data_IF_670944108131
#
_entry.id   IF_670944108131
#
_cell.length_a   1.000
_cell.length_b   1.000
_cell.length_c   1.000
_cell.angle_alpha   90.00
_cell.angle_beta   90.00
_cell.angle_gamma   90.00
#
_symmetry.space_group_name_H-M   'P 1'
#
loop_
_entity.id
_entity.type
_entity.pdbx_description
1 polymer ?
#
# COMPACT_ATOMS: atom_id res chain seq x y z
N UNK A 1 10.07 19.21 12.20
CA UNK A 1 10.71 17.88 11.95
C UNK A 1 10.67 16.59 11.99
N UNK A 2 9.91 16.01 13.52
CA UNK A 2 9.49 14.39 13.64
C UNK A 2 8.68 14.06 12.31
N UNK A 3 7.91 13.98 11.93
CA UNK A 3 6.47 13.58 11.47
C UNK A 3 7.05 13.24 9.58
N UNK A 4 8.22 14.01 9.48
CA UNK A 4 8.69 13.63 7.69
C UNK A 4 9.34 12.20 7.94
N UNK A 5 10.44 12.37 9.04
CA UNK A 5 11.62 11.41 9.36
C UNK A 5 10.23 9.49 9.48
N UNK A 6 8.80 9.74 10.50
CA UNK A 6 8.42 8.77 10.95
C UNK A 6 7.88 8.18 9.86
N UNK A 7 7.13 8.79 8.36
CA UNK A 7 6.77 8.32 7.15
C UNK A 7 7.55 8.01 6.81
N UNK A 8 8.57 8.19 6.37
CA UNK A 8 9.99 7.41 5.89
C UNK A 8 10.50 6.13 5.79
N UNK A 9 10.73 6.48 7.04
CA UNK A 9 10.88 5.06 8.19
C UNK A 9 9.35 4.00 8.18
N UNK A 10 8.41 4.44 7.69
CA UNK A 10 6.68 3.73 7.77
C UNK A 10 7.62 3.02 5.88
N UNK A 11 7.81 3.68 5.34
CA UNK A 11 7.54 3.32 3.88
C UNK A 11 8.63 2.54 3.76
N UNK A 12 9.90 2.92 4.53
CA UNK A 12 11.17 1.60 3.91
C UNK A 12 10.71 0.09 4.94
N UNK A 13 10.18 0.27 6.20
CA UNK A 13 9.35 -0.81 6.44
C UNK A 13 8.45 -1.55 5.99
N UNK A 14 7.44 -0.57 4.70
CA UNK A 14 6.67 -1.52 4.05
C UNK A 14 7.23 -1.69 2.78
N UNK A 15 8.18 -1.32 2.65
CA UNK A 15 9.39 -1.43 1.15
C UNK A 15 9.97 -3.00 1.52
N UNK A 16 10.35 -3.13 2.61
CA UNK A 16 11.06 -4.29 3.33
C UNK A 16 10.09 -5.58 3.53
N UNK A 17 9.09 -5.46 3.46
CA UNK A 17 8.54 -6.74 3.63
C UNK A 17 7.50 -6.80 1.83
N UNK A 18 7.83 -5.65 1.32
CA UNK A 18 7.11 -6.31 -0.39
C UNK A 18 8.42 -7.32 -0.52
N UNK A 19 9.48 -6.37 -0.45
CA UNK A 19 11.00 -7.09 -0.90
C UNK A 19 10.90 -9.04 -0.27
N UNK A 20 10.72 -8.79 1.22
CA UNK A 20 10.56 -10.03 1.90
C UNK A 20 9.45 -10.73 0.87
N UNK A 21 8.40 -10.30 0.34
CA UNK A 21 7.04 -10.90 -0.42
C UNK A 21 7.96 -11.77 -1.44
N UNK A 22 9.20 -11.21 -2.02
CA UNK A 22 9.83 -11.76 -3.34
C UNK A 22 9.73 -10.71 -4.58
N UNK A 23 9.08 -9.73 -3.96
CA UNK A 23 9.34 -8.20 -5.72
C UNK A 23 10.08 -7.51 -5.31
N UNK A 24 10.56 -7.52 -6.64
CA UNK A 24 11.57 -6.06 -7.08
C UNK A 24 10.73 -4.82 -6.80
N UNK A 25 11.58 -3.91 -6.71
CA UNK A 25 11.37 -2.86 -6.35
C UNK A 25 11.48 -1.55 -7.81
N UNK A 26 10.48 -0.79 -8.53
CA UNK A 26 10.65 -0.02 -9.44
C UNK A 26 10.90 0.99 -9.17
N UNK A 27 9.50 1.54 -7.90
CA UNK A 27 9.76 3.06 -8.00
C UNK A 27 9.29 3.09 -6.23
N UNK A 28 9.41 4.16 -5.80
CA UNK A 28 9.75 4.41 -4.29
C UNK A 28 9.70 5.49 -3.87
N UNK A 29 8.83 6.10 -3.18
CA UNK A 29 8.34 7.92 -2.64
C UNK A 29 9.95 8.32 -1.68
N UNK A 30 10.68 7.75 -1.18
CA UNK A 30 12.06 8.00 -0.60
C UNK A 30 13.12 7.17 -1.54
N UNK A 31 13.94 8.18 -1.88
CA UNK A 31 15.11 7.03 -2.17
C UNK A 31 15.69 7.61 -2.73
N UNK A 32 17.32 7.51 -3.19
CA UNK A 32 18.39 7.59 -4.04
C UNK A 32 17.94 7.37 -5.51
N UNK A 33 18.22 6.20 -5.93
CA UNK A 33 18.18 5.48 -7.06
C UNK A 33 17.17 5.05 -8.01
N UNK A 34 16.47 5.10 -7.17
CA UNK A 34 14.52 4.48 -7.93
C UNK A 34 13.79 5.71 -7.92
N UNK A 35 12.80 5.99 -8.84
CA UNK A 35 12.01 7.63 -9.31
C UNK A 35 10.89 7.04 -8.37
N UNK A 36 10.45 8.25 -7.86
CA UNK A 36 9.22 8.34 -6.86
C UNK A 36 8.01 7.80 -7.74
N UNK A 37 7.51 6.90 -7.37
CA UNK A 37 5.47 6.14 -8.18
C UNK A 37 4.46 7.78 -8.28
N UNK A 38 4.63 7.74 -9.64
CA UNK A 38 3.48 8.39 -10.25
C UNK A 38 2.10 8.17 -9.09
N UNK A 39 1.21 9.31 -8.78
CA UNK A 39 -0.15 8.65 -8.69
C UNK A 39 -1.11 7.57 -9.14
N UNK A 40 -1.76 6.80 -9.17
CA UNK A 40 -2.84 5.85 -9.45
C UNK A 40 -4.32 6.30 -9.52
N UNK A 41 -4.79 6.73 -10.21
CA UNK A 41 -6.12 7.02 -10.31
C UNK A 41 -6.41 8.08 -8.81
N UNK A 42 -5.11 9.14 -8.67
CA UNK A 42 -5.58 9.59 -7.68
C UNK A 42 -5.29 9.21 -5.99
N UNK A 43 -5.00 8.27 -6.30
CA UNK A 43 -4.35 7.49 -4.77
C UNK A 43 -3.17 7.73 -4.92
N UNK A 44 -2.19 8.54 -3.83
CA UNK A 44 -0.80 8.95 -3.42
C UNK A 44 -0.45 7.36 -3.19
N UNK A 45 0.80 7.23 -4.20
CA UNK A 45 1.47 5.58 -3.82
C UNK A 45 2.78 5.69 -3.37
N UNK A 46 2.97 4.87 -2.21
CA UNK A 46 4.39 4.95 -1.58
C UNK A 46 5.58 4.13 -2.50
N UNK A 47 5.22 3.13 -3.01
CA UNK A 47 6.01 1.97 -3.50
C UNK A 47 5.46 1.72 -4.85
N UNK A 48 5.85 1.08 -5.90
CA UNK A 48 5.78 0.04 -6.39
C UNK A 48 6.65 -1.08 -7.21
N UNK A 49 6.34 -2.48 -7.08
CA UNK A 49 7.24 -3.25 -7.36
C UNK A 49 6.99 -4.60 -8.39
N UNK A 50 7.19 -5.24 -8.86
CA UNK A 50 7.24 -6.44 -9.49
C UNK A 50 7.24 -8.05 -9.75
N UNK A 51 6.94 -9.05 -9.45
CA UNK A 51 7.36 -10.02 -9.60
C UNK A 51 6.84 -10.79 -10.52
N UNK A 52 7.49 -11.06 -11.86
CA UNK A 52 7.44 -11.76 -12.94
C UNK A 52 6.04 -10.89 -13.83
N UNK A 53 5.29 -11.11 -13.89
CA UNK A 53 4.16 -10.57 -14.05
C UNK A 53 2.91 -9.45 -13.39
N UNK A 54 3.23 -9.99 -12.12
CA UNK A 54 2.73 -9.30 -11.21
C UNK A 54 3.50 -8.40 -10.46
N UNK A 55 2.19 -7.32 -10.45
CA UNK A 55 2.37 -5.73 -10.12
C UNK A 55 2.09 -6.06 -8.00
N UNK A 56 2.96 -5.13 -7.09
CA UNK A 56 2.72 -4.77 -6.01
C UNK A 56 2.56 -3.23 -5.90
N UNK A 57 1.73 -2.98 -5.31
CA UNK A 57 1.50 -1.42 -5.00
C UNK A 57 1.51 -1.41 -3.65
N UNK A 58 2.59 -0.60 -3.34
CA UNK A 58 2.39 -0.20 -1.33
C UNK A 58 2.28 0.86 -0.75
N UNK A 59 1.09 1.30 0.14
CA UNK A 59 0.74 2.35 0.39
C UNK A 59 0.87 2.25 2.32
N UNK A 60 1.10 3.45 2.60
CA UNK A 60 1.12 3.44 3.67
C UNK A 60 -0.02 4.39 4.54
N UNK A 61 -1.24 3.98 5.79
CA UNK A 61 -2.19 4.63 6.44
C UNK A 61 -2.01 5.30 7.71
N UNK A 62 -2.60 6.44 8.00
CA UNK A 62 -2.76 6.80 9.25
C UNK A 62 -3.71 6.48 9.79
N UNK A 63 -4.01 6.54 11.25
CA UNK A 63 -4.92 6.02 11.74
C UNK A 63 -6.37 7.08 11.64
N UNK A 64 -6.08 8.43 11.30
CA UNK A 64 -7.55 9.05 10.50
C UNK A 64 -7.46 8.55 9.25
N UNK A 65 -6.56 8.42 8.14
CA UNK A 65 -7.20 7.52 6.78
C UNK A 65 -7.95 6.30 7.05
N UNK A 66 -7.75 5.58 8.24
CA UNK A 66 -8.36 4.57 8.24
C UNK A 66 -10.04 4.97 8.38
N UNK A 67 -10.40 5.71 9.08
CA UNK A 67 -11.47 6.09 9.25
C UNK A 67 -12.36 6.69 8.18
N UNK A 68 -11.85 7.14 7.09
CA UNK A 68 -12.33 8.14 5.70
C UNK A 68 -13.26 7.08 4.86
N UNK A 69 -14.47 7.80 4.71
CA UNK A 69 -15.37 6.76 3.80
C UNK A 69 -14.82 6.83 2.80
N UNK A 70 -13.97 7.95 2.01
CA UNK A 70 -13.39 7.77 1.23
C UNK A 70 -12.17 6.51 0.72
N UNK A 71 -11.30 6.13 2.04
CA UNK A 71 -10.53 4.66 1.33
C UNK A 71 -11.07 3.79 0.95
N UNK A 72 -12.43 3.18 1.09
CA UNK A 72 -13.03 2.35 0.60
C UNK A 72 -13.25 2.27 -0.73
N UNK A 73 -13.48 3.64 -1.19
CA UNK A 73 -13.59 4.55 -2.97
C UNK A 73 -12.60 4.54 -3.36
N UNK A 74 -11.50 4.84 -2.70
CA UNK A 74 -10.31 4.67 -3.48
C UNK A 74 -9.62 3.52 -3.49
N UNK A 75 -9.78 2.55 -2.96
CA UNK A 75 -9.24 1.17 -2.96
C UNK A 75 -10.04 0.46 -3.99
N UNK A 76 -11.16 0.51 -4.13
CA UNK A 76 -11.90 -0.09 -4.95
C UNK A 76 -11.86 0.48 -6.40
N UNK A 77 -11.56 1.77 -6.64
CA UNK A 77 -11.00 2.66 -7.79
C UNK A 77 -9.75 2.16 -8.28
N UNK A 78 -8.82 1.61 -7.61
CA UNK A 78 -7.32 1.59 -8.00
C UNK A 78 -7.44 0.31 -8.53
N UNK A 79 -8.72 -0.78 -7.92
CA UNK A 79 -9.01 -2.17 -8.76
C UNK A 79 -9.36 -2.00 -9.68
N UNK A 80 -10.38 -1.00 -9.81
CA UNK A 80 -11.37 -1.08 -11.33
C UNK A 80 -10.65 -0.26 -12.32
N UNK A 81 -9.37 0.82 -12.18
CA UNK A 81 -8.25 1.15 -13.06
C UNK A 81 -7.55 0.30 -13.54
N UNK A 82 -7.15 -0.38 -12.85
CA UNK A 82 -6.18 -2.18 -13.09
C UNK A 82 -7.14 -3.01 -13.58
N UNK A 83 -8.55 -2.64 -14.22
CA UNK A 83 -9.25 -3.74 -14.81
C UNK A 83 -8.84 -5.36 -15.37
N UNK A 84 -7.76 -5.15 -16.28
CA UNK A 84 -7.19 -6.20 -16.70
C UNK A 84 -5.80 -6.83 -16.41
N UNK A 85 -5.38 -6.23 -15.27
CA UNK A 85 -4.37 -6.28 -14.52
C UNK A 85 -4.86 -7.77 -12.99
N UNK A 86 -5.07 -9.25 -13.64
CA UNK A 86 -5.32 -9.84 -11.88
C UNK A 86 -4.07 -10.21 -11.22
N UNK A 87 -3.13 -9.67 -11.21
CA UNK A 87 -2.30 -9.72 -11.25
C UNK A 87 -1.35 -9.18 -10.29
N UNK A 88 -2.61 -7.83 -9.78
CA UNK A 88 -1.99 -6.81 -8.71
C UNK A 88 -2.34 -7.11 -7.03
N UNK A 89 -1.14 -7.34 -6.51
CA UNK A 89 -1.36 -6.95 -4.91
C UNK A 89 -1.09 -5.55 -4.12
N UNK A 90 -2.55 -5.41 -3.61
CA UNK A 90 -2.03 -4.59 -2.52
C UNK A 90 -1.49 -4.35 -1.22
N UNK A 91 -0.49 -3.95 -0.77
CA UNK A 91 0.00 -4.13 0.48
C UNK A 91 -0.15 -2.24 1.12
N UNK A 92 -0.35 -2.56 2.39
CA UNK A 92 -1.48 -1.43 3.30
C UNK A 92 -0.63 -1.51 4.44
N UNK A 93 0.51 -0.84 4.82
CA UNK A 93 1.22 -0.18 5.76
C UNK A 93 0.66 0.64 6.31
N UNK A 94 0.33 0.27 7.62
CA UNK A 94 -0.33 0.68 9.11
C UNK A 94 0.76 0.67 10.13
N UNK A 95 0.08 1.79 11.27
CA UNK A 95 1.02 1.13 12.25
C UNK A 95 0.52 0.12 13.76
N UNK A 96 1.10 -0.28 14.05
CA UNK A 96 0.81 -1.73 14.53
C UNK A 96 -0.29 -1.44 15.44
N UNK A 97 -0.58 -0.53 15.95
CA UNK A 97 -1.96 -0.19 16.70
C UNK A 97 -3.59 0.08 15.87
N UNK A 98 -3.12 0.25 14.78
CA UNK A 98 -4.10 0.04 13.67
C UNK A 98 -4.54 -0.80 13.19
N UNK A 99 -3.87 -1.97 13.45
CA UNK A 99 -4.00 -3.19 12.41
C UNK A 99 -5.25 -3.93 11.96
N UNK A 100 -5.81 -4.19 13.40
CA UNK A 100 -7.04 -4.86 13.54
C UNK A 100 -8.02 -3.82 13.11
N UNK A 101 -8.07 -2.43 13.61
CA UNK A 101 -8.90 -1.67 12.53
C UNK A 101 -8.94 -1.62 11.32
N UNK A 102 -7.74 -1.72 10.36
CA UNK A 102 -7.44 -2.33 9.44
C UNK A 102 -7.84 -3.39 8.50
N UNK A 103 -8.13 -4.12 9.06
CA UNK A 103 -8.79 -5.38 8.94
C UNK A 103 -9.85 -5.62 8.80
N UNK A 104 -10.87 -4.79 9.62
CA UNK A 104 -12.05 -4.15 10.19
C UNK A 104 -12.53 -3.64 8.23
N UNK A 105 -11.96 -2.44 8.02
CA UNK A 105 -12.21 -2.07 7.26
C UNK A 105 -11.98 -2.43 5.63
N UNK A 106 -10.90 -3.28 5.54
CA UNK A 106 -10.78 -4.50 4.32
C UNK A 106 -11.68 -5.52 4.47
N UNK A 107 -11.97 -5.94 5.48
CA UNK A 107 -13.05 -7.06 5.49
C UNK A 107 -14.46 -6.61 5.05
N UNK A 108 -14.70 -5.30 4.85
CA UNK A 108 -15.87 -4.53 4.24
C UNK A 108 -16.25 -4.52 2.68
N UNK A 109 -14.74 -4.77 2.03
CA UNK A 109 -14.72 -4.79 0.78
C UNK A 109 -15.35 -6.08 -0.10
N UNK A 110 -15.47 -6.18 -1.42
CA UNK A 110 -15.87 -7.28 -1.96
C UNK A 110 -15.02 -8.25 -2.11
N UNK A 111 -14.99 -9.91 -1.88
CA UNK A 111 -14.10 -10.78 -1.75
C UNK A 111 -12.59 -10.76 -2.84
N UNK A 112 -13.16 -9.90 -3.83
CA UNK A 112 -12.10 -10.33 -5.03
C UNK A 112 -10.97 -9.40 -4.84
N UNK A 113 -11.33 -8.23 -4.14
CA UNK A 113 -10.62 -7.46 -3.40
C UNK A 113 -9.79 -7.58 -2.68
N UNK A 114 -10.27 -8.52 -1.37
CA UNK A 114 -9.81 -8.29 -0.20
C UNK A 114 -8.65 -9.63 -0.41
N UNK A 115 -8.51 -10.79 -1.29
CA UNK A 115 -8.04 -11.21 -1.72
C UNK A 115 -6.51 -11.41 -2.54
N UNK A 116 -6.37 -9.39 -2.62
CA UNK A 116 -5.97 -9.35 -3.45
C UNK A 116 -4.84 -7.74 -2.30
N UNK A 117 -5.26 -7.62 -1.02
CA UNK A 117 -5.02 -6.96 -0.21
C UNK A 117 -4.18 -7.57 0.74
N UNK A 118 -3.23 -7.13 1.36
CA UNK A 118 -2.15 -7.24 2.38
C UNK A 118 -1.70 -6.45 3.45
N UNK A 119 -2.49 -6.76 4.51
CA UNK A 119 -2.04 -5.65 5.72
C UNK A 119 -0.90 -5.80 5.86
N UNK A 120 -0.03 -5.07 6.15
CA UNK A 120 1.82 -5.23 6.72
C UNK A 120 1.32 -3.78 8.12
N UNK A 121 1.47 -5.05 9.61
CA UNK A 121 1.71 -3.72 10.44
C UNK A 121 3.23 -3.23 10.15
N UNK A 122 3.32 -1.78 10.69
CA UNK A 122 4.77 -0.75 10.88
C UNK A 122 4.94 -0.39 11.67
N UNK A 123 6.47 -1.36 12.28
CA UNK A 123 6.27 -1.45 13.92
C UNK A 123 7.20 0.08 14.02
N UNK A 124 7.04 0.80 15.35
CA UNK A 124 7.90 1.65 15.13
C UNK A 124 9.31 1.71 15.42
#
# INVERSE_FOLDING_TARGET
MKKRNLHKERVELLIDQIRNSGYMMISRKYGKYLPPPSPIDNLEVDAVARFKKRIAIGITLSGEELESAALESKIATLFRGRRSNSQMTLFIGVPAEYISRAKIVISRLPEELRKRIRVVPLSD
#
